data_IF_135687800753
#
_entry.id   IF_135687800753
#
_cell.length_a   1.000
_cell.length_b   1.000
_cell.length_c   1.000
_cell.angle_alpha   90.00
_cell.angle_beta   90.00
_cell.angle_gamma   90.00
#
_symmetry.space_group_name_H-M   'P 1'
#
loop_
_entity.id
_entity.type
_entity.pdbx_description
1 polymer ?
#
# COMPACT_ATOMS: atom_id res chain seq x y z
N UNK A 1 -18.83 20.69 -6.03
CA UNK A 1 -18.43 21.53 -4.94
C UNK A 1 -17.43 21.35 -4.13
N UNK A 2 -18.11 21.15 -2.92
CA UNK A 2 -17.26 20.39 -1.95
C UNK A 2 -15.28 20.02 -2.19
N UNK A 3 -15.99 19.19 -3.03
CA UNK A 3 -14.33 18.49 -3.29
C UNK A 3 -13.98 19.54 -4.21
N UNK A 4 -13.93 20.11 -5.35
CA UNK A 4 -13.68 21.65 -6.33
C UNK A 4 -12.85 22.54 -4.63
N UNK A 5 -13.86 22.73 -3.88
CA UNK A 5 -13.06 23.51 -2.77
C UNK A 5 -12.05 23.26 -2.08
N UNK A 6 -12.16 22.15 -1.61
CA UNK A 6 -11.38 21.05 -0.29
C UNK A 6 -9.91 20.36 -1.12
N UNK A 7 -10.35 19.75 -2.43
CA UNK A 7 -9.70 18.80 -3.20
C UNK A 7 -10.22 17.52 -2.89
N UNK A 8 -11.26 17.13 -1.77
CA UNK A 8 -10.96 15.98 -0.97
C UNK A 8 -13.25 15.94 -0.98
N UNK A 9 -13.49 14.36 -0.59
CA UNK A 9 -14.80 14.18 -0.33
C UNK A 9 -14.85 13.83 0.87
N UNK A 10 -13.96 14.39 1.92
CA UNK A 10 -13.99 14.68 3.28
C UNK A 10 -14.74 15.59 4.20
N UNK A 11 -16.29 15.60 3.32
CA UNK A 11 -16.88 16.38 4.44
C UNK A 11 -17.22 15.93 5.78
N UNK A 12 -16.65 16.84 6.55
CA UNK A 12 -17.15 16.64 8.14
C UNK A 12 -18.36 16.51 8.86
N UNK A 13 -18.70 15.80 9.85
CA UNK A 13 -20.09 15.55 10.42
C UNK A 13 -20.62 17.29 10.68
N UNK A 14 -19.86 17.98 11.35
CA UNK A 14 -20.09 19.43 11.68
C UNK A 14 -19.69 20.23 10.59
N UNK A 15 -19.93 19.60 8.77
CA UNK A 15 -19.71 20.64 8.12
C UNK A 15 -20.64 22.00 8.34
N UNK A 16 -20.07 23.37 8.96
CA UNK A 16 -21.03 25.03 8.94
C UNK A 16 -21.49 25.17 7.72
N UNK A 17 -21.26 24.72 6.58
CA UNK A 17 -21.41 25.52 5.60
C UNK A 17 -22.64 24.85 4.80
N UNK A 18 -22.59 23.47 5.41
CA UNK A 18 -23.91 22.86 4.67
C UNK A 18 -23.65 21.69 5.74
N UNK A 19 -24.87 21.86 6.65
CA UNK A 19 -24.66 20.59 7.72
C UNK A 19 -25.14 19.26 7.58
N UNK A 20 -26.05 19.30 6.38
CA UNK A 20 -27.03 18.05 5.90
C UNK A 20 -25.90 17.49 5.04
N UNK A 21 -25.23 18.15 4.58
CA UNK A 21 -24.12 17.32 3.59
C UNK A 21 -22.81 16.23 4.45
N UNK A 22 -22.81 16.71 5.85
CA UNK A 22 -21.98 16.46 6.62
C UNK A 22 -23.15 14.85 7.31
N UNK A 23 -24.05 14.96 7.40
CA UNK A 23 -25.08 14.32 8.10
C UNK A 23 -25.07 13.26 6.97
N UNK A 24 -25.30 13.39 5.68
CA UNK A 24 -25.94 12.68 4.74
C UNK A 24 -24.38 11.99 4.41
N UNK A 25 -23.19 12.15 4.25
CA UNK A 25 -22.12 11.80 3.94
C UNK A 25 -21.77 10.48 4.78
N UNK A 26 -21.98 10.78 6.31
CA UNK A 26 -22.12 9.95 7.46
C UNK A 26 -22.98 8.99 7.09
N UNK A 27 -24.09 8.87 6.76
CA UNK A 27 -25.00 7.74 6.51
C UNK A 27 -24.55 6.68 5.50
N UNK A 28 -24.05 7.45 4.73
CA UNK A 28 -23.78 6.60 3.51
C UNK A 28 -22.20 5.53 3.74
N UNK A 29 -21.24 6.44 4.61
CA UNK A 29 -20.61 5.57 5.05
C UNK A 29 -21.00 4.21 6.08
N UNK A 30 -21.41 4.96 7.03
CA UNK A 30 -22.48 3.77 7.64
C UNK A 30 -23.19 2.65 6.63
N UNK A 31 -23.77 3.14 5.99
CA UNK A 31 -24.28 1.77 5.28
C UNK A 31 -23.51 1.05 4.30
N UNK A 32 -22.21 1.75 3.71
CA UNK A 32 -21.54 1.26 3.08
C UNK A 32 -20.83 -0.09 4.24
N UNK A 33 -20.55 0.26 5.39
CA UNK A 33 -19.47 -0.51 6.30
C UNK A 33 -20.92 -1.76 6.57
N UNK A 34 -22.00 -1.44 6.73
CA UNK A 34 -23.06 -2.36 6.64
C UNK A 34 -23.25 -3.19 5.75
N UNK A 35 -22.60 -3.29 4.46
CA UNK A 35 -22.96 -3.72 3.47
C UNK A 35 -24.56 -3.69 2.75
N UNK A 36 -25.10 -2.23 3.44
CA UNK A 36 -26.41 -1.95 3.25
C UNK A 36 -26.74 -0.91 1.57
N UNK A 37 -25.46 -0.42 1.57
CA UNK A 37 -25.46 0.79 0.62
C UNK A 37 -25.97 0.07 -0.88
N UNK A 38 -26.75 0.57 -1.50
CA UNK A 38 -27.69 -0.17 -3.24
C UNK A 38 -26.46 0.03 -3.84
N UNK A 39 -26.55 -0.74 -4.51
CA UNK A 39 -25.16 -0.98 -5.97
C UNK A 39 -24.61 0.31 -6.69
N UNK A 40 -25.96 0.97 -6.99
CA UNK A 40 -26.09 1.78 -7.92
C UNK A 40 -25.20 3.77 -7.32
N UNK A 41 -25.61 3.21 -6.03
CA UNK A 41 -25.14 4.35 -4.58
C UNK A 41 -24.26 4.61 -4.82
N UNK A 42 -23.19 3.58 -4.50
CA UNK A 42 -22.12 3.11 -4.35
C UNK A 42 -21.43 3.39 -5.73
N UNK A 43 -21.30 2.84 -7.03
CA UNK A 43 -20.99 3.18 -8.30
C UNK A 43 -21.20 5.15 -8.31
N UNK A 44 -22.10 5.67 -8.10
CA UNK A 44 -22.29 6.80 -8.12
C UNK A 44 -20.86 7.62 -7.39
N UNK A 45 -20.85 7.09 -5.82
CA UNK A 45 -19.80 7.83 -5.05
C UNK A 45 -18.86 7.17 -6.04
N UNK A 46 -18.31 5.90 -6.31
CA UNK A 46 -16.89 5.41 -6.62
C UNK A 46 -16.28 6.51 -7.89
N UNK A 47 -17.12 6.98 -8.82
CA UNK A 47 -17.27 7.79 -10.17
C UNK A 47 -16.61 9.30 -9.57
N UNK A 48 -17.08 9.80 -8.55
CA UNK A 48 -16.77 11.16 -8.01
C UNK A 48 -15.44 10.93 -7.16
N UNK A 49 -14.55 9.45 -6.70
CA UNK A 49 -13.35 9.71 -6.00
C UNK A 49 -13.85 9.58 -4.91
N UNK A 50 -15.17 9.52 -4.52
CA UNK A 50 -15.93 9.22 -3.02
C UNK A 50 -14.69 8.32 -2.06
N UNK A 51 -14.02 8.94 -1.28
CA UNK A 51 -12.97 7.98 0.10
C UNK A 51 -14.15 7.57 1.07
N UNK A 52 -14.28 6.11 0.68
CA UNK A 52 -14.49 5.37 2.17
C UNK A 52 -13.37 4.59 2.98
N UNK A 53 -12.60 4.68 3.54
CA UNK A 53 -11.03 4.59 3.72
C UNK A 53 -11.41 4.69 5.17
N UNK A 54 -12.23 3.79 5.63
CA UNK A 54 -12.88 3.92 7.08
C UNK A 54 -12.18 2.72 7.64
N UNK A 55 -10.85 2.98 8.50
CA UNK A 55 -10.35 2.68 9.70
C UNK A 55 -11.21 3.46 10.95
N UNK A 56 -11.34 2.24 11.73
CA UNK A 56 -12.39 2.60 13.51
C UNK A 56 -11.91 3.74 13.74
N UNK A 57 -10.96 4.68 13.26
CA UNK A 57 -10.96 5.89 13.63
C UNK A 57 -10.87 6.88 12.13
N UNK A 58 -11.71 8.10 12.65
CA UNK A 58 -11.93 8.84 11.50
C UNK A 58 -11.33 9.15 10.41
N UNK A 59 -12.38 9.15 9.15
CA UNK A 59 -11.78 9.34 7.83
C UNK A 59 -10.94 10.56 7.60
N UNK A 60 -11.48 11.48 8.29
CA UNK A 60 -10.63 12.72 8.28
C UNK A 60 -8.65 12.39 9.07
N UNK A 61 -9.10 11.65 9.53
CA UNK A 61 -7.43 10.68 9.63
C UNK A 61 -6.57 10.56 8.94
N UNK A 62 -7.79 9.45 8.31
CA UNK A 62 -6.78 8.59 7.08
C UNK A 62 -6.50 9.95 5.83
N UNK A 63 -6.67 11.24 5.35
CA UNK A 63 -6.60 11.61 4.42
C UNK A 63 -5.60 12.91 4.67
N UNK A 64 -5.62 12.90 6.67
CA UNK A 64 -4.71 14.03 6.83
C UNK A 64 -3.08 13.02 6.99
N UNK A 65 -3.38 11.85 7.30
CA UNK A 65 -1.97 11.15 6.99
C UNK A 65 -1.68 10.81 5.55
N UNK A 66 -2.46 10.38 4.57
CA UNK A 66 -2.34 10.22 3.19
C UNK A 66 -1.85 11.46 2.62
N UNK A 67 -2.24 12.53 3.22
CA UNK A 67 -1.62 14.12 2.68
C UNK A 67 -0.20 14.18 3.24
N UNK A 68 0.32 13.76 4.69
CA UNK A 68 0.67 13.44 5.09
C UNK A 68 2.52 12.75 4.51
N UNK A 69 1.75 11.98 4.12
CA UNK A 69 2.51 10.87 3.50
C UNK A 69 3.09 11.32 1.83
N UNK A 70 2.21 12.49 1.40
CA UNK A 70 2.80 13.10 -0.02
C UNK A 70 3.49 14.33 0.29
N UNK A 71 3.73 14.75 1.66
CA UNK A 71 4.68 15.84 2.23
C UNK A 71 5.98 14.97 2.42
N UNK A 72 5.91 13.68 3.15
CA UNK A 72 7.00 12.97 3.90
C UNK A 72 8.04 12.46 1.97
N UNK A 73 7.05 12.14 0.65
CA UNK A 73 7.44 11.63 -0.53
C UNK A 73 8.31 12.97 -0.86
N UNK A 74 7.29 14.21 -1.13
CA UNK A 74 7.86 15.25 -1.96
C UNK A 74 9.36 15.67 -0.86
N UNK A 75 9.69 15.37 0.05
CA UNK A 75 10.84 15.43 0.93
C UNK A 75 11.92 14.46 0.84
N UNK A 76 11.77 13.18 0.81
CA UNK A 76 12.65 12.34 0.99
C UNK A 76 12.49 10.99 -0.54
N UNK A 77 11.77 11.69 -1.53
CA UNK A 77 11.42 10.90 -2.68
C UNK A 77 11.10 9.42 -2.85
N UNK A 78 10.65 9.04 -1.53
CA UNK A 78 9.77 7.82 -1.59
C UNK A 78 8.87 7.45 -0.28
N UNK A 79 8.38 6.33 -0.60
CA UNK A 79 6.50 6.31 0.55
C UNK A 79 7.31 5.26 1.98
N UNK A 80 8.77 5.14 1.81
CA UNK A 80 9.38 4.30 3.28
C UNK A 80 9.77 4.94 4.28
N UNK A 81 8.00 5.39 5.03
CA UNK A 81 7.96 5.91 6.19
C UNK A 81 8.45 5.03 7.56
N UNK A 82 9.75 5.49 8.35
CA UNK A 82 10.32 4.46 9.87
C UNK A 82 8.62 4.73 10.69
N UNK A 83 8.21 3.52 11.07
CA UNK A 83 7.68 3.04 11.99
C UNK A 83 7.86 3.86 13.42
N UNK A 84 9.57 4.55 14.48
CA UNK A 84 9.63 5.57 14.70
C UNK A 84 10.01 7.01 14.09
N UNK A 85 9.07 7.38 13.53
CA UNK A 85 9.22 8.56 12.80
C UNK A 85 9.28 9.57 13.73
N UNK A 86 10.29 10.42 13.93
CA UNK A 86 10.36 11.79 14.97
C UNK A 86 9.16 12.58 14.52
N UNK A 87 9.44 13.12 13.81
CA UNK A 87 8.78 14.74 13.24
C UNK A 87 7.17 14.39 12.90
N UNK A 88 6.65 13.26 12.88
CA UNK A 88 5.34 12.80 12.83
C UNK A 88 5.25 11.29 12.75
N UNK A 89 5.24 11.19 14.36
CA UNK A 89 4.80 9.49 15.01
C UNK A 89 3.47 8.99 14.49
N UNK A 90 2.57 9.55 14.38
CA UNK A 90 1.53 9.05 13.71
C UNK A 90 1.44 8.90 12.30
N UNK A 91 2.08 9.33 11.78
CA UNK A 91 2.38 9.18 9.66
C UNK A 91 2.69 7.31 10.39
N UNK A 92 4.21 7.74 10.73
CA UNK A 92 4.82 6.56 11.27
C UNK A 92 3.86 4.77 11.49
N UNK A 93 2.69 5.25 12.61
CA UNK A 93 1.95 4.34 12.97
C UNK A 93 0.74 4.04 11.59
N UNK A 94 0.61 4.56 11.09
CA UNK A 94 -0.32 4.91 10.38
C UNK A 94 -0.07 4.41 8.95
N UNK A 95 1.47 4.28 8.40
CA UNK A 95 1.70 3.47 7.22
C UNK A 95 2.03 2.28 7.52
N UNK A 96 2.21 2.04 8.67
CA UNK A 96 2.47 0.40 9.91
C UNK A 96 0.84 -0.35 9.36
N UNK A 97 -0.03 0.57 9.85
CA UNK A 97 -1.59 -0.11 9.88
C UNK A 97 -1.97 -0.21 8.75
N UNK A 98 -1.64 0.67 7.14
CA UNK A 98 -2.00 0.52 6.29
C UNK A 98 -1.24 -0.98 5.82
N UNK A 99 -0.41 -1.11 5.59
CA UNK A 99 0.75 -2.39 5.46
C UNK A 99 0.40 -3.59 6.07
N UNK A 100 -0.43 -3.45 6.98
CA UNK A 100 -0.85 -4.57 7.75
C UNK A 100 -2.20 -5.24 7.69
N UNK A 101 -3.50 -3.91 7.24
CA UNK A 101 -4.55 -3.95 6.75
C UNK A 101 -4.94 -4.29 5.52
N UNK A 102 -3.31 -4.41 4.76
CA UNK A 102 -3.83 -4.89 3.04
C UNK A 102 -3.35 -6.41 3.26
N UNK A 103 -2.43 -6.71 3.94
CA UNK A 103 -2.16 -8.17 4.16
C UNK A 103 -2.77 -9.22 4.55
N UNK A 104 -3.87 -8.15 5.74
CA UNK A 104 -5.14 -9.49 6.50
C UNK A 104 -6.14 -9.23 4.99
N UNK A 105 -6.11 -8.71 4.36
CA UNK A 105 -7.34 -8.36 3.55
C UNK A 105 -8.62 -7.93 3.73
N UNK A 106 -8.27 -6.75 4.71
CA UNK A 106 -9.33 -5.94 5.35
C UNK A 106 -8.94 -4.32 4.90
N UNK A 107 -8.18 -4.00 4.67
CA UNK A 107 -8.26 -3.12 3.49
C UNK A 107 -9.34 -3.13 2.19
N UNK A 108 -10.22 -1.37 2.27
CA UNK A 108 -11.07 -1.26 0.75
C UNK A 108 -9.98 -0.71 -0.27
N UNK A 109 -11.27 -1.40 -1.27
CA UNK A 109 -9.91 -1.24 -2.88
C UNK A 109 -10.24 0.05 -3.06
N UNK A 110 -10.70 1.38 -2.66
CA UNK A 110 -10.33 2.51 -3.36
C UNK A 110 -9.18 3.20 -2.58
N UNK A 111 -9.01 2.58 -1.03
CA UNK A 111 -7.58 3.04 -0.42
C UNK A 111 -6.33 2.51 -0.97
N UNK A 112 -6.59 1.41 -1.15
CA UNK A 112 -5.05 0.67 -2.24
C UNK A 112 -5.19 1.34 -3.01
N UNK A 113 -5.86 1.35 -4.19
CA UNK A 113 -5.66 2.50 -5.36
C UNK A 113 -5.04 3.80 -5.07
N UNK A 114 -5.53 4.34 -4.07
CA UNK A 114 -4.75 5.89 -3.69
C UNK A 114 -3.27 5.31 -2.68
N UNK A 115 -3.32 4.33 -2.45
CA UNK A 115 -1.76 4.19 -2.24
C UNK A 115 -0.90 3.91 -3.07
N UNK A 116 -1.88 2.74 -4.28
CA UNK A 116 -0.61 2.37 -5.28
C UNK A 116 -0.51 3.81 -6.46
N UNK A 117 -1.39 4.71 -6.40
CA UNK A 117 -1.79 6.00 -7.65
C UNK A 117 -0.19 6.59 -6.62
N UNK A 118 0.32 6.59 -5.50
CA UNK A 118 1.62 7.55 -5.41
C UNK A 118 2.73 6.89 -5.18
N UNK A 119 2.50 5.08 -5.96
CA UNK A 119 3.50 4.74 -5.71
C UNK A 119 3.84 3.97 -3.91
N UNK A 120 3.16 3.86 -3.65
CA UNK A 120 3.50 3.22 -2.06
C UNK A 120 3.67 1.69 -1.98
N UNK A 121 4.83 1.73 -1.38
CA UNK A 121 5.52 0.43 -0.53
C UNK A 121 4.77 -0.41 0.24
N UNK A 122 4.35 -1.18 0.23
CA UNK A 122 2.76 -2.53 0.68
C UNK A 122 4.23 -3.22 1.65
N UNK A 123 5.36 -3.59 1.00
CA UNK A 123 6.10 -4.81 1.40
C UNK A 123 7.76 -3.89 1.62
N UNK A 124 8.11 -3.36 2.41
CA UNK A 124 9.64 -3.46 2.92
C UNK A 124 10.42 -4.39 2.78
N UNK A 125 9.78 -5.68 3.37
CA UNK A 125 10.87 -6.80 3.08
C UNK A 125 11.20 -6.75 1.50
N UNK A 126 10.02 -7.04 0.66
CA UNK A 126 10.38 -6.87 -0.62
C UNK A 126 11.29 -6.12 -1.51
N UNK A 127 11.58 -5.15 -1.13
CA UNK A 127 12.41 -3.80 -1.46
C UNK A 127 14.11 -4.03 -0.73
N UNK A 128 14.31 -4.66 0.15
CA UNK A 128 15.86 -5.43 0.06
C UNK A 128 15.59 -6.63 -0.14
N UNK A 129 14.70 -7.41 -0.79
CA UNK A 129 14.53 -8.81 -1.01
C UNK A 129 15.00 -8.70 -2.79
N UNK A 130 14.50 -7.44 -3.46
CA UNK A 130 14.95 -6.80 -4.87
C UNK A 130 15.86 -5.92 -4.72
N UNK A 131 16.46 -5.50 -4.16
CA UNK A 131 17.43 -4.71 -3.64
C UNK A 131 18.61 -5.57 -3.93
N UNK A 132 18.67 -6.90 -3.54
CA UNK A 132 19.37 -8.09 -2.99
C UNK A 132 19.30 -9.19 -4.11
N UNK A 133 18.37 -9.16 -4.44
CA UNK A 133 17.75 -10.45 -5.86
C UNK A 133 18.74 -10.82 -6.43
N UNK A 134 19.75 -9.57 -7.60
CA UNK A 134 20.57 -10.21 -7.93
C UNK A 134 22.26 -11.24 -6.88
N UNK A 135 22.01 -10.33 -5.83
CA UNK A 135 23.11 -10.97 -4.92
C UNK A 135 22.45 -12.62 -3.96
N UNK A 136 21.52 -12.22 -4.07
CA UNK A 136 20.58 -13.76 -3.70
C UNK A 136 20.30 -14.72 -4.76
N UNK A 137 20.30 -14.29 -5.88
CA UNK A 137 20.00 -15.54 -7.32
C UNK A 137 21.93 -15.95 -7.01
N UNK A 138 22.68 -15.21 -7.18
CA UNK A 138 24.13 -15.94 -7.53
C UNK A 138 24.56 -16.89 -6.56
N UNK A 139 23.95 -16.54 -4.81
CA UNK A 139 24.06 -17.21 -3.68
C UNK A 139 23.21 -18.93 -3.98
N UNK A 140 22.27 -19.14 -4.41
CA UNK A 140 21.23 -19.18 -4.96
C UNK A 140 22.11 -20.84 -6.37
N UNK A 141 22.96 -19.92 -6.86
CA UNK A 141 23.39 -20.80 -8.17
C UNK A 141 24.85 -21.22 -7.63
N UNK A 142 25.51 -21.01 -6.97
CA UNK A 142 26.13 -21.16 -5.68
C UNK A 142 25.66 -22.95 -4.89
N UNK A 143 24.89 -22.49 -4.14
CA UNK A 143 23.93 -23.94 -3.72
C UNK A 143 23.46 -24.43 -4.38
N UNK A 144 23.13 -24.19 -5.58
CA UNK A 144 22.81 -25.63 -6.50
C UNK A 144 24.18 -26.46 -7.41
N UNK A 145 25.42 -25.68 -7.36
CA UNK A 145 26.29 -26.18 -7.70
C UNK A 145 27.18 -27.27 -6.51
N UNK A 146 26.89 -27.15 -5.36
CA UNK A 146 27.61 -27.65 -4.44
C UNK A 146 26.28 -29.02 -3.67
N UNK A 147 25.16 -28.48 -4.01
CA UNK A 147 23.87 -29.23 -3.64
C UNK A 147 23.26 -30.15 -4.45
N UNK A 148 23.48 -29.77 -6.01
CA UNK A 148 22.50 -30.15 -6.88
C UNK A 148 21.40 -29.74 -7.39
N UNK A 149 20.74 -29.62 -6.19
CA UNK A 149 18.96 -28.69 -6.13
C UNK A 149 19.06 -27.35 -6.19
N UNK A 150 18.33 -26.66 -6.08
CA UNK A 150 17.63 -25.09 -5.52
C UNK A 150 16.76 -25.40 -3.93
N UNK A 151 16.76 -26.57 -3.36
CA UNK A 151 15.95 -26.70 -2.10
C UNK A 151 16.56 -26.60 -1.09
N UNK A 152 16.89 -25.17 -0.57
CA UNK A 152 17.41 -24.45 0.50
C UNK A 152 16.70 -24.63 1.45
N UNK A 153 16.87 -25.35 2.10
CA UNK A 153 16.41 -25.43 3.95
C UNK A 153 16.15 -23.71 4.40
N UNK A 154 14.52 -23.86 5.13
CA UNK A 154 14.25 -22.63 5.62
C UNK A 154 15.43 -21.87 6.71
N UNK A 155 15.91 -22.95 7.61
CA UNK A 155 16.67 -23.04 8.36
C UNK A 155 18.33 -23.15 8.00
N UNK A 156 19.00 -22.51 6.76
CA UNK A 156 20.00 -23.06 6.19
C UNK A 156 21.35 -22.48 7.04
N UNK A 157 21.59 -23.18 7.81
CA UNK A 157 23.02 -22.76 9.14
C UNK A 157 23.99 -22.58 8.67
N UNK A 158 24.45 -22.65 6.93
CA UNK A 158 25.63 -21.89 6.32
C UNK A 158 25.35 -20.53 5.88
N UNK A 159 24.26 -20.51 5.49
CA UNK A 159 23.53 -19.15 5.01
C UNK A 159 21.88 -18.94 4.92
N UNK A 160 21.69 -18.39 6.46
CA UNK A 160 20.49 -18.31 6.91
C UNK A 160 19.96 -17.17 6.35
N UNK A 161 20.65 -16.26 5.49
CA UNK A 161 19.87 -14.82 5.00
C UNK A 161 19.40 -15.51 3.38
N UNK A 162 20.00 -16.73 2.83
CA UNK A 162 19.08 -17.44 1.64
C UNK A 162 18.06 -18.49 2.15
N UNK A 163 18.35 -19.18 3.26
CA UNK A 163 17.19 -19.89 3.34
C UNK A 163 15.53 -18.93 3.70
N UNK A 164 16.27 -17.66 4.41
CA UNK A 164 15.08 -17.27 4.57
C UNK A 164 14.34 -16.89 3.18
N UNK A 165 15.24 -16.28 2.59
CA UNK A 165 15.43 -15.64 0.91
C UNK A 165 14.37 -16.37 0.43
N UNK A 166 14.91 -17.85 0.48
CA UNK A 166 14.07 -19.05 -0.50
C UNK A 166 12.42 -19.06 0.17
N UNK A 167 12.81 -19.37 1.46
CA UNK A 167 10.98 -19.50 2.15
C UNK A 167 10.21 -18.51 1.86
N UNK A 168 10.58 -17.18 1.69
CA UNK A 168 10.13 -15.74 1.74
C UNK A 168 9.32 -15.92 0.14
N UNK A 169 10.23 -16.61 -0.84
CA UNK A 169 9.99 -16.83 -2.38
C UNK A 169 8.63 -17.53 -2.67
N UNK A 170 9.15 -18.72 -2.27
CA UNK A 170 8.09 -20.23 -1.91
C UNK A 170 6.95 -20.09 -1.92
N UNK A 171 6.32 -19.33 -1.06
CA UNK A 171 5.60 -19.16 -0.12
C UNK A 171 4.09 -18.15 -0.27
N UNK A 172 4.60 -17.47 -1.76
CA UNK A 172 3.99 -16.04 -1.82
C UNK A 172 2.59 -16.49 -2.96
N UNK A 173 0.76 -16.23 -2.61
CA UNK A 173 0.17 -16.05 -3.04
C UNK A 173 -0.24 -15.40 -4.40
N UNK A 174 -0.87 -16.08 -5.68
CA UNK A 174 -0.85 -15.39 -6.88
C UNK A 174 -0.95 -13.99 -6.87
N UNK A 175 -2.17 -13.23 -5.65
CA UNK A 175 -2.42 -12.03 -5.60
C UNK A 175 -1.18 -11.09 -5.92
N UNK A 176 -0.01 -11.47 -5.28
CA UNK A 176 1.05 -10.99 -4.99
C UNK A 176 2.45 -10.98 -6.40
N UNK A 177 1.97 -11.05 -7.39
CA UNK A 177 3.12 -11.50 -8.34
C UNK A 177 2.28 -10.71 -9.19
N UNK A 178 0.85 -9.95 -9.72
CA UNK A 178 0.50 -9.15 -10.33
C UNK A 178 1.23 -7.75 -9.92
N UNK A 179 1.81 -7.53 -8.69
CA UNK A 179 2.60 -6.07 -8.40
C UNK A 179 3.56 -6.04 -9.21
N UNK A 180 4.48 -6.96 -9.26
CA UNK A 180 5.71 -7.13 -9.93
C UNK A 180 5.63 -6.75 -10.87
N UNK A 181 4.60 -7.22 -12.12
CA UNK A 181 5.09 -7.08 -13.13
C UNK A 181 4.58 -5.68 -13.83
N UNK A 182 3.96 -4.98 -13.29
CA UNK A 182 3.82 -3.55 -13.19
C UNK A 182 4.56 -2.54 -13.12
N UNK A 183 5.81 -2.86 -12.24
CA UNK A 183 7.10 -2.10 -11.96
C UNK A 183 8.17 -2.44 -12.67
N UNK A 184 7.91 -3.83 -13.18
CA UNK A 184 9.03 -4.14 -14.29
C UNK A 184 8.56 -3.40 -15.58
N UNK A 185 7.50 -3.30 -16.06
CA UNK A 185 6.83 -2.35 -17.56
C UNK A 185 7.32 -1.09 -17.43
N UNK A 186 7.48 -0.11 -15.94
CA UNK A 186 7.60 1.06 -16.51
C UNK A 186 9.39 1.79 -16.12
N UNK A 187 9.84 0.53 -15.39
CA UNK A 187 11.86 0.52 -15.58
C UNK A 187 12.31 -0.06 -16.77
N UNK A 188 11.57 -0.92 -17.28
CA UNK A 188 12.17 -1.52 -18.87
C UNK A 188 12.13 -0.36 -19.77
N UNK A 189 11.24 0.79 -19.93
CA UNK A 189 11.03 1.75 -21.00
C UNK A 189 12.48 2.96 -21.29
N UNK A 190 13.33 2.88 -19.88
CA UNK A 190 14.10 4.09 -19.55
C UNK A 190 15.44 2.94 -20.20
N UNK A 191 15.80 1.72 -20.70
CA UNK A 191 16.95 1.62 -20.31
C UNK A 191 16.95 0.47 -22.33
N UNK A 192 15.68 0.56 -22.63
CA UNK A 192 16.14 0.32 -24.51
C UNK A 192 15.80 1.85 -25.56
N UNK A 193 15.52 2.67 -24.78
CA UNK A 193 16.13 3.90 -25.60
C UNK A 193 17.27 4.76 -25.57
N UNK A 194 19.26 4.11 -25.68
CA UNK A 194 19.91 4.56 -26.08
C UNK A 194 21.11 3.49 -26.93
N UNK A 195 20.41 3.38 -28.15
CA UNK A 195 21.75 3.09 -29.06
C UNK A 195 20.88 3.67 -30.38
#
# INVERSE_FOLDING_TARGET
EYKAQHGNTLVPRRYVKNPRLGIWVQVQRRSHRQKKLLSNRFLRLECIGFVWCTQRLNEANWELMFQSLLEYKAQQGNTLVPRKYDTNPQLGLWVQTQRREYFKNKMLSNCVLRLESIGFVWCVQRLIVDANWDAMFQLLLEYKDQHGNTLVPANYNNNPQLGNWVGLHVSIAPRIQWCVQRLIVSTARKHIGST
#
